data_IF_678108970816
#
_entry.id   IF_678108970816
#
_cell.length_a   1.000
_cell.length_b   1.000
_cell.length_c   1.000
_cell.angle_alpha   90.00
_cell.angle_beta   90.00
_cell.angle_gamma   90.00
#
_symmetry.space_group_name_H-M   'P 1'
#
loop_
_entity.id
_entity.type
_entity.pdbx_description
1 polymer ?
#
# COMPACT_ATOMS: atom_id res chain seq x y z
N UNK A 1 0.56 14.14 6.97
CA UNK A 1 2.19 13.42 6.28
C UNK A 1 3.07 14.71 6.41
N UNK A 2 4.26 14.64 6.46
CA UNK A 2 5.14 15.56 6.49
C UNK A 2 5.21 16.26 5.15
N UNK A 3 5.49 17.36 4.46
CA UNK A 3 5.65 18.09 3.19
C UNK A 3 6.40 17.89 2.37
N UNK A 4 7.23 16.09 2.55
CA UNK A 4 8.00 15.61 1.54
C UNK A 4 7.63 14.16 1.82
N UNK A 5 6.49 14.00 1.44
CA UNK A 5 6.05 12.60 1.62
C UNK A 5 4.91 12.39 0.58
N UNK A 6 5.07 11.33 0.12
CA UNK A 6 3.48 11.03 -1.06
C UNK A 6 3.17 9.54 -0.45
N UNK A 7 2.13 9.24 -0.64
CA UNK A 7 1.09 8.01 0.05
C UNK A 7 0.86 7.27 -1.36
N UNK A 8 0.81 6.27 -1.60
CA UNK A 8 0.73 5.36 -2.37
C UNK A 8 -0.83 4.17 -1.63
N UNK A 9 -2.25 4.20 -1.92
CA UNK A 9 -2.57 3.30 -1.12
C UNK A 9 -3.59 2.37 -2.09
N UNK A 10 -3.65 1.41 -2.31
CA UNK A 10 -4.27 1.15 -3.22
C UNK A 10 -4.91 -0.94 -2.89
N UNK A 11 -5.36 -1.58 -3.49
CA UNK A 11 -6.02 -2.44 -3.63
C UNK A 11 -5.09 -3.68 -4.51
N UNK A 12 -4.70 -4.85 -3.92
CA UNK A 12 -3.85 -5.22 -4.76
C UNK A 12 -4.28 -6.82 -4.80
N UNK A 13 -4.12 -7.58 -5.47
CA UNK A 13 -4.10 -9.16 -5.97
C UNK A 13 -2.92 -10.28 -4.96
N UNK A 14 -2.37 -10.10 -4.56
CA UNK A 14 -1.61 -10.98 -3.85
C UNK A 14 -1.31 -12.50 -3.81
N UNK A 15 -0.19 -13.06 -4.55
CA UNK A 15 -0.06 -14.33 -4.85
C UNK A 15 0.92 -14.76 -4.03
N UNK A 16 0.97 -15.67 -3.30
CA UNK A 16 1.63 -16.69 -2.36
C UNK A 16 1.84 -18.32 -2.34
N UNK A 17 2.89 -18.67 -3.31
CA UNK A 17 3.32 -19.93 -3.46
C UNK A 17 2.17 -20.96 -4.24
N UNK A 18 1.81 -21.88 -3.30
CA UNK A 18 0.09 -22.58 -4.02
C UNK A 18 -1.05 -21.86 -3.55
N UNK A 19 -0.42 -21.00 -2.55
CA UNK A 19 -2.13 -20.86 -1.90
C UNK A 19 -2.53 -19.68 -2.82
N UNK A 20 -4.52 -19.94 -2.26
CA UNK A 20 -5.13 -19.34 -3.14
C UNK A 20 -4.94 -17.55 -3.50
N UNK A 21 -5.10 -16.99 -5.00
CA UNK A 21 -4.53 -15.55 -4.37
C UNK A 21 -5.89 -14.88 -3.80
N UNK A 22 -5.00 -13.61 -2.88
CA UNK A 22 -6.12 -13.15 -1.52
C UNK A 22 -5.83 -11.47 -1.85
N UNK A 23 -6.93 -10.45 -1.23
CA UNK A 23 -6.79 -9.34 -1.27
C UNK A 23 -5.98 -8.89 -0.48
N UNK A 24 -4.83 -7.41 -0.65
CA UNK A 24 -4.61 -6.57 -0.12
C UNK A 24 -4.49 -5.30 -0.21
N UNK A 25 -4.89 -4.51 1.10
CA UNK A 25 -4.64 -3.66 1.19
C UNK A 25 -3.15 -2.96 1.26
N UNK A 26 -2.28 -1.98 0.07
CA UNK A 26 -1.45 -1.72 0.49
C UNK A 26 -1.09 -0.45 0.41
N UNK A 27 -0.50 0.35 1.36
CA UNK A 27 0.11 1.60 1.68
C UNK A 27 1.56 1.55 1.36
N UNK A 28 2.56 2.44 0.58
CA UNK A 28 3.42 2.68 -0.02
C UNK A 28 3.82 4.26 0.29
N UNK A 29 4.40 4.16 1.50
CA UNK A 29 4.96 5.55 1.51
C UNK A 29 6.11 6.07 1.08
N UNK A 30 6.58 7.29 0.63
CA UNK A 30 7.71 7.55 0.14
C UNK A 30 8.18 8.95 0.83
N UNK A 31 9.38 9.24 1.01
CA UNK A 31 9.76 10.77 1.12
C UNK A 31 10.89 11.01 0.39
N UNK A 32 11.12 12.21 -0.36
CA UNK A 32 12.17 12.95 -0.76
C UNK A 32 13.17 12.90 0.54
N UNK A 33 14.42 12.41 -0.16
CA UNK A 33 15.60 12.26 0.42
C UNK A 33 16.57 12.88 -0.92
N UNK A 34 17.20 14.38 -0.73
CA UNK A 34 17.74 14.94 -1.51
C UNK A 34 17.66 14.43 -3.02
N UNK A 35 16.28 15.48 -3.21
CA UNK A 35 15.97 15.00 -4.68
C UNK A 35 15.25 13.84 -5.17
N UNK A 36 15.52 12.96 -4.19
CA UNK A 36 15.26 10.87 -4.53
C UNK A 36 13.84 10.72 -3.67
N UNK A 37 13.09 10.06 -4.44
CA UNK A 37 11.61 9.27 -3.73
C UNK A 37 12.60 8.44 -3.37
N UNK A 38 12.18 8.07 -1.76
CA UNK A 38 13.15 6.49 -0.82
C UNK A 38 11.66 6.28 -0.41
N UNK A 39 11.57 5.16 -0.13
CA UNK A 39 10.53 4.02 0.17
C UNK A 39 10.74 3.99 1.72
N UNK A 40 9.86 4.73 2.70
CA UNK A 40 10.15 5.16 4.16
C UNK A 40 9.26 4.09 4.60
N UNK A 41 7.71 3.55 3.89
CA UNK A 41 7.19 2.56 4.75
C UNK A 41 6.62 1.87 4.07
N UNK A 42 6.40 0.34 3.62
CA UNK A 42 6.18 -0.20 3.29
C UNK A 42 4.68 -1.40 4.13
N UNK A 43 3.41 -1.60 3.59
CA UNK A 43 2.81 -2.15 4.15
C UNK A 43 1.56 -2.72 3.86
N UNK A 44 1.56 -3.79 3.57
CA UNK A 44 0.62 -4.69 3.59
C UNK A 44 -0.50 -5.57 4.68
N UNK A 45 -1.54 -5.16 4.32
CA UNK A 45 -2.74 -5.83 5.20
C UNK A 45 -3.72 -6.77 4.32
N UNK A 46 -4.10 -7.53 5.03
CA UNK A 46 -4.99 -8.78 4.32
C UNK A 46 -6.48 -7.51 4.38
N UNK A 47 -7.14 -7.93 3.47
CA UNK A 47 -8.12 -7.13 2.68
C UNK A 47 -9.60 -8.35 2.74
N UNK A 48 -10.25 -8.47 3.47
CA UNK A 48 -12.03 -8.95 3.50
C UNK A 48 -11.99 -8.19 2.51
N UNK A 49 -13.10 -8.35 1.93
CA UNK A 49 -13.97 -7.90 0.96
C UNK A 49 -14.35 -6.29 1.93
N UNK A 50 -13.54 -5.14 1.54
CA UNK A 50 -14.15 -3.68 1.70
C UNK A 50 -15.51 -3.68 1.47
N UNK A 51 -16.82 -3.71 1.85
CA UNK A 51 -18.06 -3.52 1.40
C UNK A 51 -18.25 -1.69 1.04
N UNK A 52 -18.08 -0.88 -0.26
CA UNK A 52 -17.70 0.28 -0.17
C UNK A 52 -17.79 1.17 0.93
N UNK A 53 -17.03 1.42 1.04
CA UNK A 53 -16.96 2.85 2.38
C UNK A 53 -17.02 4.13 1.09
N UNK A 54 -18.15 4.43 0.86
CA UNK A 54 -18.88 5.45 0.47
C UNK A 54 -17.97 6.69 0.84
N UNK A 55 -17.62 7.99 0.17
CA UNK A 55 -17.02 8.82 0.59
C UNK A 55 -18.32 9.81 0.49
#
# INVERSE_FOLDING_TARGET
MGTDAAALIYLAVARCGAEEPFRVLVSSTCVDTDGAARLALYQQTWARELTTMRV
#
